data_IF_692439336595
#
_entry.id   IF_692439336595
#
_cell.length_a   1.000
_cell.length_b   1.000
_cell.length_c   1.000
_cell.angle_alpha   90.00
_cell.angle_beta   90.00
_cell.angle_gamma   90.00
#
_symmetry.space_group_name_H-M   'P 1'
#
loop_
_entity.id
_entity.type
_entity.pdbx_description
1 polymer ?
#
# COMPACT_ATOMS: atom_id res chain seq x y z
N UNK A 1 -2.29 -13.17 -16.60
CA UNK A 1 -3.26 -12.55 -16.06
C UNK A 1 -2.79 -11.03 -15.29
N UNK A 2 -3.17 -9.71 -15.83
CA UNK A 2 -3.12 -8.53 -15.40
C UNK A 2 -3.60 -8.32 -14.18
N UNK A 3 -2.94 -7.37 -13.25
CA UNK A 3 -2.69 -7.49 -11.74
C UNK A 3 -2.63 -5.30 -11.92
N UNK A 4 -3.14 -5.15 -10.61
CA UNK A 4 -3.41 -3.65 -9.68
C UNK A 4 -2.46 -4.11 -8.52
N UNK A 5 -1.32 -3.65 -8.09
CA UNK A 5 -0.77 -3.60 -6.99
C UNK A 5 -0.85 -2.17 -6.04
N UNK A 6 -1.40 -2.96 -5.40
CA UNK A 6 -1.77 -1.30 -4.26
C UNK A 6 -0.56 -0.74 -3.41
N UNK A 7 0.66 -1.31 -3.43
CA UNK A 7 1.61 -1.05 -2.40
C UNK A 7 3.36 -1.18 -2.43
N UNK A 8 3.86 -0.71 -3.24
CA UNK A 8 5.65 -0.76 -2.55
C UNK A 8 6.29 0.16 -2.82
N UNK A 9 7.58 0.04 -2.24
CA UNK A 9 8.21 1.07 -1.35
C UNK A 9 9.27 1.11 -2.26
N UNK A 10 9.61 1.18 -3.22
CA UNK A 10 10.98 0.82 -4.58
C UNK A 10 10.90 2.47 -4.17
N UNK A 11 10.41 3.35 -4.01
CA UNK A 11 10.79 5.03 -4.13
C UNK A 11 11.52 5.27 -3.06
N UNK A 12 11.97 4.25 -1.99
CA UNK A 12 12.39 4.67 -1.13
C UNK A 12 13.85 4.25 -1.33
N UNK A 13 14.12 2.44 -1.91
CA UNK A 13 14.96 2.11 -2.43
C UNK A 13 15.56 2.67 -3.84
N UNK A 14 14.76 3.21 -4.79
CA UNK A 14 15.53 3.98 -5.89
C UNK A 14 16.18 5.52 -5.05
N UNK A 15 15.59 5.45 -4.08
CA UNK A 15 16.21 6.61 -3.34
C UNK A 15 17.62 7.12 -2.50
N UNK A 16 17.55 6.10 -1.82
CA UNK A 16 19.41 5.24 -1.37
C UNK A 16 20.17 4.71 -1.56
N UNK A 17 19.51 4.20 -3.41
CA UNK A 17 20.66 4.17 -3.83
C UNK A 17 21.09 4.95 -5.02
N UNK A 18 20.23 6.22 -4.92
CA UNK A 18 20.85 7.37 -5.60
C UNK A 18 20.22 7.69 -7.32
N UNK A 19 19.30 6.78 -7.79
CA UNK A 19 18.71 6.40 -9.09
C UNK A 19 17.74 8.27 -9.07
N UNK A 20 17.53 8.20 -10.17
CA UNK A 20 16.37 9.10 -10.78
C UNK A 20 15.28 8.65 -11.43
N UNK A 21 14.84 7.57 -11.41
CA UNK A 21 13.80 6.88 -12.24
C UNK A 21 13.73 5.39 -11.69
N UNK A 22 12.52 5.19 -11.55
CA UNK A 22 12.19 3.60 -11.63
C UNK A 22 12.13 2.79 -12.56
N UNK A 23 13.16 3.25 -13.94
CA UNK A 23 12.77 2.35 -15.22
C UNK A 23 13.69 1.29 -14.92
N UNK A 24 14.57 0.76 -13.79
CA UNK A 24 15.63 0.05 -13.42
C UNK A 24 16.14 0.16 -12.04
N UNK A 25 15.80 -0.94 -11.45
CA UNK A 25 16.58 -0.64 -9.58
C UNK A 25 16.33 -1.89 -9.32
N UNK A 26 17.88 -2.24 -9.57
CA UNK A 26 18.40 -3.83 -9.63
C UNK A 26 18.54 -4.21 -8.22
N UNK A 27 18.68 -3.32 -7.02
CA UNK A 27 18.56 -3.32 -5.65
C UNK A 27 16.94 -3.25 -4.71
N UNK A 28 16.06 -3.18 -6.00
CA UNK A 28 14.56 -3.56 -5.53
C UNK A 28 13.70 -4.71 -5.77
N UNK A 29 12.90 -5.21 -5.19
CA UNK A 29 11.96 -6.31 -6.13
C UNK A 29 11.35 -6.09 -6.94
N UNK A 30 10.79 -4.46 -6.95
CA UNK A 30 10.06 -3.82 -8.24
C UNK A 30 10.65 -3.13 -9.03
N UNK A 31 10.90 -2.42 -10.16
CA UNK A 31 11.06 -1.53 -10.99
C UNK A 31 9.77 -1.69 -12.56
N UNK A 32 9.87 -0.61 -12.88
CA UNK A 32 8.69 -0.41 -13.88
C UNK A 32 9.06 -2.15 -15.07
N UNK A 33 10.40 -1.90 -15.38
CA UNK A 33 10.97 -3.20 -16.50
C UNK A 33 10.21 -4.43 -15.43
N UNK A 34 10.50 -4.97 -14.36
CA UNK A 34 10.15 -6.15 -13.57
C UNK A 34 8.04 -5.89 -13.72
N UNK A 35 8.02 -4.67 -13.45
CA UNK A 35 5.91 -4.54 -13.44
C UNK A 35 5.90 -4.59 -14.63
N UNK A 36 6.11 -4.54 -15.45
CA UNK A 36 5.62 -4.69 -17.66
C UNK A 36 5.88 -6.34 -17.56
N UNK A 37 6.97 -7.31 -17.47
CA UNK A 37 7.45 -8.42 -17.42
C UNK A 37 5.73 -9.29 -16.57
N UNK A 38 6.03 -8.87 -15.58
CA UNK A 38 4.79 -9.37 -14.72
C UNK A 38 3.47 -9.44 -14.90
N UNK A 39 3.17 -8.21 -16.14
CA UNK A 39 2.20 -7.68 -16.77
C UNK A 39 0.79 -7.19 -15.84
N UNK A 40 1.73 -6.13 -14.71
CA UNK A 40 1.35 -5.63 -14.02
C UNK A 40 0.50 -4.02 -14.60
N UNK A 41 -1.14 -4.06 -14.25
CA UNK A 41 -1.41 -2.76 -15.50
C UNK A 41 -1.92 -1.52 -14.45
N UNK A 42 -1.24 -1.68 -13.29
CA UNK A 42 -1.50 -0.60 -12.12
C UNK A 42 -0.70 -1.00 -11.15
N UNK A 43 0.69 0.25 -10.48
CA UNK A 43 1.53 -0.15 -9.46
C UNK A 43 0.89 1.23 -8.76
N UNK A 44 0.37 0.97 -7.80
CA UNK A 44 0.72 2.15 -6.83
C UNK A 44 2.03 2.43 -5.88
N UNK A 45 2.58 3.45 -5.92
CA UNK A 45 4.22 3.34 -5.74
C UNK A 45 4.08 4.45 -3.93
N UNK A 46 4.35 4.04 -3.04
CA UNK A 46 4.60 4.82 -1.65
C UNK A 46 5.55 5.49 -1.85
N UNK A 47 5.56 6.88 -1.37
CA UNK A 47 6.62 7.58 -0.94
C UNK A 47 6.59 7.13 0.52
N UNK A 48 7.15 6.01 1.58
CA UNK A 48 7.53 5.83 3.11
C UNK A 48 7.91 6.56 3.73
N UNK A 49 7.68 7.27 4.64
CA UNK A 49 8.93 8.29 5.68
C UNK A 49 9.17 7.02 6.38
N UNK A 50 10.74 6.91 6.33
CA UNK A 50 11.65 6.24 7.14
C UNK A 50 11.72 6.88 8.81
N UNK A 51 11.59 6.09 9.49
CA UNK A 51 12.30 6.17 10.64
C UNK A 51 13.58 6.49 10.91
N UNK A 52 14.65 6.73 11.89
CA UNK A 52 15.67 6.95 12.41
C UNK A 52 16.55 5.54 11.90
N UNK A 53 15.76 4.08 12.44
CA UNK A 53 16.78 3.26 12.18
C UNK A 53 16.86 2.89 10.71
N UNK A 54 15.51 3.03 10.19
CA UNK A 54 15.97 3.28 9.04
C UNK A 54 16.86 4.17 7.92
N UNK A 55 16.66 4.87 8.20
CA UNK A 55 18.05 5.90 7.51
C UNK A 55 19.27 5.29 8.13
N UNK A 56 19.40 4.66 9.65
CA UNK A 56 21.09 4.00 9.95
C UNK A 56 20.98 2.46 8.90
N UNK A 57 20.25 1.58 8.98
CA UNK A 57 20.38 0.78 7.78
C UNK A 57 20.74 0.78 6.88
N UNK A 58 20.43 1.84 5.76
CA UNK A 58 20.79 2.39 4.87
C UNK A 58 22.61 3.37 5.02
N UNK A 59 22.50 3.33 6.37
CA UNK A 59 23.83 4.14 6.37
C UNK A 59 23.76 5.75 6.01
N UNK A 60 22.33 6.39 6.02
CA UNK A 60 22.74 7.38 5.64
C UNK A 60 22.16 8.40 7.03
N UNK A 61 22.18 9.86 6.90
CA UNK A 61 22.29 10.95 7.81
C UNK A 61 20.49 11.13 7.35
N UNK A 62 19.66 11.37 8.42
CA UNK A 62 17.98 11.47 8.28
C UNK A 62 18.17 12.87 7.17
N UNK A 63 17.00 13.41 6.68
CA UNK A 63 16.85 14.41 6.09
C UNK A 63 15.36 15.22 6.66
N UNK A 64 15.59 16.14 6.31
CA UNK A 64 13.92 16.38 6.91
C UNK A 64 12.83 15.71 5.69
N UNK A 65 11.82 15.47 6.00
CA UNK A 65 10.61 14.65 5.36
C UNK A 65 10.03 15.19 4.53
N UNK A 66 10.25 16.94 4.21
CA UNK A 66 9.68 17.49 3.36
C UNK A 66 10.98 17.30 2.09
N UNK A 67 12.18 17.55 1.93
CA UNK A 67 13.07 16.95 1.49
C UNK A 67 13.40 16.13 0.93
N UNK A 68 12.88 14.65 1.76
CA UNK A 68 13.00 13.32 1.20
C UNK A 68 11.63 13.19 0.71
N UNK A 69 10.68 13.71 0.62
CA UNK A 69 9.44 13.63 -0.08
C UNK A 69 9.42 14.31 -1.30
N UNK A 70 10.35 14.86 -1.62
CA UNK A 70 10.31 16.00 -2.97
C UNK A 70 11.14 15.17 -3.68
N UNK A 71 12.46 14.72 -3.03
CA UNK A 71 13.40 13.79 -3.65
C UNK A 71 12.66 12.79 -4.18
N UNK A 72 11.79 11.43 -3.23
CA UNK A 72 11.16 10.62 -3.86
C UNK A 72 9.97 11.06 -5.35
N UNK A 73 9.47 11.81 -5.09
CA UNK A 73 8.23 12.50 -6.04
C UNK A 73 9.13 13.12 -7.11
N UNK A 74 10.34 13.36 -7.43
CA UNK A 74 11.06 13.83 -8.42
C UNK A 74 11.68 12.57 -9.17
N UNK A 75 11.70 11.66 -8.50
CA UNK A 75 12.34 9.58 -8.93
C UNK A 75 11.26 9.64 -9.85
N UNK A 76 9.78 9.66 -9.26
CA UNK A 76 8.68 9.34 -9.94
C UNK A 76 7.97 9.96 -10.83
N UNK A 77 8.20 11.65 -10.56
CA UNK A 77 8.38 12.34 -12.32
C UNK A 77 9.21 12.08 -13.08
N UNK A 78 10.25 11.67 -13.10
CA UNK A 78 11.18 12.03 -13.60
C UNK A 78 10.99 10.39 -14.26
N UNK A 79 10.51 9.29 -13.74
CA UNK A 79 10.11 8.08 -14.19
C UNK A 79 8.76 8.25 -15.11
N UNK A 80 7.89 9.03 -15.08
CA UNK A 80 6.88 9.02 -16.29
C UNK A 80 7.41 10.04 -17.15
N UNK A 81 8.10 10.76 -16.94
CA UNK A 81 8.60 11.50 -17.97
C UNK A 81 9.25 11.10 -19.30
N UNK A 82 10.03 10.09 -18.68
CA UNK A 82 11.23 9.22 -19.39
C UNK A 82 10.68 8.30 -20.12
N UNK A 83 9.63 7.41 -19.32
CA UNK A 83 8.83 6.49 -19.86
C UNK A 83 7.15 6.47 -20.08
N UNK A 84 7.29 7.87 -20.68
CA UNK A 84 6.05 7.75 -21.46
C UNK A 84 4.95 6.83 -22.12
N UNK A 85 5.84 6.17 -22.71
CA UNK A 85 5.33 5.17 -23.36
C UNK A 85 5.46 3.73 -22.71
N UNK A 86 5.93 3.24 -21.57
CA UNK A 86 5.48 2.41 -20.89
C UNK A 86 4.39 3.20 -19.67
N UNK A 87 4.58 3.21 -18.80
CA UNK A 87 3.87 3.81 -17.97
C UNK A 87 3.10 5.45 -18.05
N UNK A 88 2.44 6.06 -17.52
CA UNK A 88 1.96 7.16 -16.86
C UNK A 88 1.17 7.23 -15.43
N UNK A 89 0.92 8.39 -15.18
CA UNK A 89 0.42 8.84 -13.69
C UNK A 89 -1.13 8.95 -13.95
N UNK A 90 -1.36 8.78 -12.87
CA UNK A 90 -2.97 9.10 -13.07
C UNK A 90 -3.46 9.57 -11.97
N UNK A 91 -4.60 10.68 -12.41
CA UNK A 91 -5.09 11.09 -10.86
C UNK A 91 -6.93 11.07 -10.88
N UNK A 92 -7.59 10.25 -11.70
CA UNK A 92 -8.73 9.89 -12.26
C UNK A 92 -8.91 8.48 -12.74
N UNK A 93 -10.44 8.32 -12.44
CA UNK A 93 -10.68 6.64 -13.08
C UNK A 93 -10.26 6.87 -14.69
N UNK A 94 -10.43 8.14 -14.86
CA UNK A 94 -10.72 8.05 -16.73
C UNK A 94 -9.23 8.31 -17.00
N UNK A 95 -8.55 8.50 -16.35
CA UNK A 95 -6.88 8.39 -16.80
C UNK A 95 -6.38 6.64 -16.63
N UNK A 96 -6.91 6.27 -15.55
CA UNK A 96 -6.48 4.60 -16.06
C UNK A 96 -7.30 4.17 -16.84
N UNK A 97 -8.26 4.09 -17.45
CA UNK A 97 -9.11 3.70 -18.48
C UNK A 97 -8.24 4.19 -20.09
N UNK A 98 -7.67 5.45 -20.06
CA UNK A 98 -7.03 6.14 -21.21
C UNK A 98 -5.93 4.97 -20.57
N UNK A 99 -4.70 4.85 -20.03
CA UNK A 99 -3.64 3.99 -19.91
C UNK A 99 -3.82 2.68 -20.62
N UNK A 100 -5.10 2.26 -19.75
CA UNK A 100 -5.41 0.52 -20.56
C UNK A 100 -5.49 0.66 -21.46
N UNK A 101 -6.27 1.64 -22.63
CA UNK A 101 -6.52 1.20 -23.91
C UNK A 101 -5.36 1.58 -24.75
N UNK A 102 -4.43 2.69 -24.34
CA UNK A 102 -3.01 2.97 -24.90
C UNK A 102 -2.18 1.80 -24.75
N UNK A 103 -2.43 0.93 -23.92
CA UNK A 103 -1.56 -0.53 -23.54
C UNK A 103 0.08 0.03 -22.36
N UNK A 104 -0.41 0.83 -21.46
CA UNK A 104 0.49 1.59 -21.04
C UNK A 104 -0.20 1.34 -19.38
N UNK A 105 0.45 0.90 -18.75
CA UNK A 105 0.77 1.03 -16.96
C UNK A 105 0.85 2.02 -16.34
N UNK A 106 -0.34 2.01 -15.28
CA UNK A 106 -0.62 3.11 -14.61
C UNK A 106 0.15 3.52 -13.49
N UNK A 107 0.47 4.64 -12.92
CA UNK A 107 1.65 4.90 -11.98
C UNK A 107 0.60 5.66 -10.99
N UNK A 108 0.42 5.35 -10.01
CA UNK A 108 -0.17 5.93 -8.82
C UNK A 108 0.46 6.67 -7.55
N UNK A 109 0.77 7.64 -7.27
CA UNK A 109 1.79 8.38 -6.37
C UNK A 109 0.90 8.32 -4.98
N UNK A 110 1.76 7.73 -3.94
CA UNK A 110 0.59 7.63 -2.29
C UNK A 110 1.94 7.90 -1.89
N UNK A 111 1.56 8.03 -0.44
CA UNK A 111 1.99 8.47 1.33
C UNK A 111 1.49 7.46 2.15
N UNK A 112 2.92 6.81 2.21
CA UNK A 112 2.86 5.95 3.62
C UNK A 112 3.17 6.51 5.26
N UNK A 113 2.74 7.37 6.36
CA UNK A 113 2.42 7.71 7.25
C UNK A 113 2.35 9.02 6.79
N UNK A 114 1.11 9.18 7.06
CA UNK A 114 0.68 10.96 6.91
C UNK A 114 1.32 11.94 7.62
N UNK A 115 2.63 11.53 9.10
CA UNK A 115 3.17 12.33 9.80
C UNK A 115 3.30 13.70 9.30
N UNK A 116 3.88 13.97 8.03
CA UNK A 116 4.27 15.33 7.33
C UNK A 116 3.34 16.21 7.02
N UNK A 117 1.94 15.62 7.37
CA UNK A 117 0.93 16.73 7.42
C UNK A 117 1.00 17.74 8.38
N UNK A 118 1.65 17.13 9.85
CA UNK A 118 1.42 17.79 10.88
C UNK A 118 0.49 18.64 11.34
N UNK A 119 -0.93 18.19 11.33
CA UNK A 119 -2.15 18.79 11.20
C UNK A 119 -2.96 19.76 10.71
N UNK A 120 -2.25 19.87 9.86
CA UNK A 120 -2.50 21.10 8.51
C UNK A 120 -3.77 20.81 7.51
N UNK A 121 -4.22 21.09 7.60
CA UNK A 121 -5.09 20.55 5.89
C UNK A 121 -4.55 21.53 5.12
N UNK A 122 -3.65 22.61 5.16
CA UNK A 122 -2.93 22.86 3.73
C UNK A 122 -1.81 22.21 3.47
N UNK A 123 -1.30 21.63 3.84
CA UNK A 123 -0.20 20.43 3.64
C UNK A 123 -1.20 19.28 2.95
N UNK A 124 -2.42 18.74 3.64
CA UNK A 124 -2.92 18.01 3.00
C UNK A 124 -3.29 18.22 1.79
N UNK A 125 -3.64 19.34 1.56
CA UNK A 125 -3.85 19.54 0.19
C UNK A 125 -2.81 19.86 -0.53
N UNK A 126 -1.49 20.47 -0.40
CA UNK A 126 -0.35 20.21 -1.23
C UNK A 126 -0.01 19.06 -1.51
N UNK A 127 -0.37 18.13 -0.62
CA UNK A 127 0.14 16.81 -1.20
C UNK A 127 -0.68 16.10 -2.10
N UNK A 128 -1.82 16.62 -2.39
CA UNK A 128 -2.98 16.23 -3.18
C UNK A 128 -2.62 17.40 -4.90
N UNK A 129 -2.24 17.91 -4.93
CA UNK A 129 -1.47 19.12 -6.12
C UNK A 129 -0.47 18.68 -6.02
N UNK A 130 0.58 17.65 -5.47
CA UNK A 130 1.89 16.97 -6.23
C UNK A 130 1.60 15.74 -6.56
N UNK A 131 0.45 15.75 -6.46
CA UNK A 131 0.42 14.41 -7.22
C UNK A 131 -0.61 12.96 -6.51
N UNK A 132 -0.08 13.23 -5.20
CA UNK A 132 -0.70 12.36 -3.79
C UNK A 132 -2.02 11.75 -4.33
N UNK A 133 -1.83 10.24 -4.36
CA UNK A 133 -4.11 10.25 -4.81
C UNK A 133 -4.45 9.29 -3.36
N UNK A 134 -3.56 8.78 -2.52
CA UNK A 134 -3.78 7.64 -1.54
C UNK A 134 -3.07 8.29 -0.33
N UNK A 135 -3.08 8.06 0.94
CA UNK A 135 -2.31 8.51 2.29
C UNK A 135 -2.54 7.34 3.36
N UNK A 136 -1.63 6.43 3.73
CA UNK A 136 -1.52 6.16 4.72
C UNK A 136 -1.69 6.32 6.08
N UNK A 137 -2.81 6.65 6.78
CA UNK A 137 -3.07 7.88 7.58
C UNK A 137 -2.00 7.40 8.89
N UNK A 138 -1.12 6.61 9.42
CA UNK A 138 -0.01 6.23 10.33
C UNK A 138 0.94 4.91 9.57
N UNK A 139 2.06 4.82 10.66
CA UNK A 139 3.15 3.84 10.29
C UNK A 139 3.02 3.17 12.03
N UNK A 140 4.15 3.02 12.37
CA UNK A 140 3.80 2.12 13.41
C UNK A 140 4.50 3.59 15.16
N UNK A 141 4.05 4.75 14.46
CA UNK A 141 3.85 5.66 15.46
C UNK A 141 2.62 6.41 15.58
N UNK A 142 2.25 6.90 16.74
CA UNK A 142 1.18 7.76 16.89
C UNK A 142 1.28 9.21 16.03
N UNK A 143 0.91 9.35 15.29
CA UNK A 143 0.96 10.75 14.32
C UNK A 143 -0.52 12.09 14.79
N UNK A 144 -0.37 12.64 13.52
CA UNK A 144 -1.81 14.28 13.96
C UNK A 144 -2.68 13.28 13.14
N UNK A 145 -2.83 11.78 12.87
CA UNK A 145 -4.19 11.43 12.59
C UNK A 145 -4.47 10.42 13.26
N UNK A 146 -4.06 9.88 14.29
CA UNK A 146 -4.19 8.95 15.13
C UNK A 146 -3.30 7.67 15.91
N UNK A 147 -3.72 6.40 16.59
CA UNK A 147 -2.66 5.65 16.94
C UNK A 147 -2.51 4.61 15.60
N UNK A 148 -1.19 3.80 15.84
CA UNK A 148 -0.99 3.02 14.86
C UNK A 148 -1.63 1.63 15.22
N UNK A 149 -1.29 0.58 14.85
CA UNK A 149 -1.62 -0.62 15.39
C UNK A 149 -0.56 -1.47 16.24
N UNK A 150 -1.08 -2.18 17.37
CA UNK A 150 -0.28 -1.89 18.64
C UNK A 150 -0.70 -3.58 18.91
N UNK A 151 0.14 -3.97 19.42
CA UNK A 151 0.34 -5.65 20.33
C UNK A 151 -0.39 -4.54 21.95
N UNK A 152 -0.63 -3.79 22.32
CA UNK A 152 -1.02 -3.16 23.17
C UNK A 152 -2.59 -2.67 23.21
N UNK A 153 -3.20 -3.41 23.81
CA UNK A 153 -4.36 -3.28 23.85
C UNK A 153 -5.12 -1.66 24.15
N UNK A 154 -4.38 -0.77 24.43
CA UNK A 154 -5.30 0.26 24.82
C UNK A 154 -4.86 0.95 24.03
N UNK A 155 -3.28 1.07 23.00
CA UNK A 155 -2.82 1.53 21.97
C UNK A 155 -4.16 1.47 20.73
N UNK A 156 -4.48 0.05 20.44
CA UNK A 156 -5.00 -0.59 19.20
C UNK A 156 -6.43 -0.28 19.43
N UNK A 157 -7.04 0.13 20.81
CA UNK A 157 -8.28 0.56 20.56
C UNK A 157 -8.54 2.07 20.12
N UNK A 158 -7.41 3.18 20.66
CA UNK A 158 -7.22 4.15 20.34
C UNK A 158 -8.39 4.66 18.97
N UNK A 159 -8.82 5.71 19.06
CA UNK A 159 -9.12 5.98 16.97
C UNK A 159 -8.52 7.56 17.09
N UNK A 160 -9.03 7.81 15.84
CA UNK A 160 -8.83 9.29 15.38
C UNK A 160 -8.43 10.12 15.88
N UNK A 161 -7.55 11.29 15.87
CA UNK A 161 -7.66 12.44 16.73
C UNK A 161 -8.52 13.29 16.02
N UNK A 162 -9.18 14.52 16.68
CA UNK A 162 -9.65 15.75 16.32
C UNK A 162 -9.73 16.36 14.69
N UNK A 163 -8.11 16.22 14.56
CA UNK A 163 -7.94 16.51 12.86
C UNK A 163 -8.12 15.02 12.18
N UNK A 164 -7.30 14.07 12.54
CA UNK A 164 -7.73 12.95 11.72
C UNK A 164 -9.24 12.61 11.34
N UNK A 165 -10.05 12.76 11.84
CA UNK A 165 -11.78 12.67 11.54
C UNK A 165 -11.90 13.97 10.24
N UNK A 166 -11.30 14.86 10.57
CA UNK A 166 -11.59 16.28 9.77
C UNK A 166 -10.91 15.87 8.68
N UNK A 167 -9.50 15.36 8.62
CA UNK A 167 -8.88 15.11 7.43
C UNK A 167 -9.56 14.12 6.58
N UNK A 168 -10.06 12.91 7.04
CA UNK A 168 -10.75 12.11 6.29
C UNK A 168 -11.47 12.38 5.61
N UNK A 169 -13.18 13.59 6.05
CA UNK A 169 -13.76 13.68 5.19
C UNK A 169 -13.11 14.61 4.28
N UNK A 170 -12.18 15.84 4.63
CA UNK A 170 -11.30 16.48 3.71
C UNK A 170 -10.69 15.79 2.78
N UNK A 171 -10.30 14.54 2.79
CA UNK A 171 -9.66 13.39 1.51
C UNK A 171 -10.68 12.94 0.71
N UNK A 172 -11.88 12.56 1.27
CA UNK A 172 -13.39 12.59 0.60
C UNK A 172 -13.29 13.53 -0.42
N UNK A 173 -13.34 15.25 0.06
CA UNK A 173 -13.59 16.37 -0.78
C UNK A 173 -13.02 15.99 -1.99
N UNK A 174 -11.37 15.96 -1.59
CA UNK A 174 -10.27 16.21 -3.19
C UNK A 174 -10.56 14.95 -3.70
N UNK A 175 -10.88 13.72 -3.50
CA UNK A 175 -10.86 12.49 -4.28
C UNK A 175 -9.65 11.74 -4.05
N UNK A 176 -8.92 12.02 -2.93
CA UNK A 176 -8.00 11.93 -2.28
C UNK A 176 -8.25 10.15 -1.42
N UNK A 177 -7.85 8.94 -1.47
CA UNK A 177 -8.66 7.64 -1.11
C UNK A 177 -7.72 7.71 0.35
N UNK A 178 -8.24 6.94 1.19
CA UNK A 178 -7.70 7.17 2.57
C UNK A 178 -7.46 5.28 2.93
N UNK A 179 -6.25 5.24 2.93
CA UNK A 179 -5.50 4.04 3.67
C UNK A 179 -5.56 3.80 5.13
N UNK A 180 -6.01 2.37 5.48
CA UNK A 180 -6.04 2.26 7.24
C UNK A 180 -5.13 1.37 7.17
N UNK A 181 -3.92 0.58 6.38
CA UNK A 181 -3.18 -0.05 6.93
C UNK A 181 -2.28 0.60 7.97
N UNK A 182 -1.54 -0.02 8.84
CA UNK A 182 -1.06 0.15 10.06
C UNK A 182 -1.97 0.98 11.53
N UNK A 183 -3.09 1.35 10.76
CA UNK A 183 -3.83 1.91 11.59
C UNK A 183 -4.69 0.83 12.94
N UNK A 184 -4.85 1.96 13.66
CA UNK A 184 -5.12 1.12 15.20
C UNK A 184 -6.77 0.55 14.81
N UNK A 185 -7.25 -0.45 15.57
CA UNK A 185 -8.43 -1.01 15.07
C UNK A 185 -9.51 0.04 15.27
N UNK A 186 -9.33 0.60 16.56
CA UNK A 186 -10.11 2.06 17.05
C UNK A 186 -10.23 3.23 15.78
N UNK A 187 -9.17 3.27 14.98
CA UNK A 187 -8.93 4.19 14.31
C UNK A 187 -9.47 3.90 12.86
N UNK A 188 -9.49 2.29 12.13
CA UNK A 188 -10.27 1.55 11.55
C UNK A 188 -11.65 1.96 11.75
N UNK A 189 -12.19 1.94 12.71
CA UNK A 189 -13.85 1.93 12.79
C UNK A 189 -14.21 3.25 12.77
N UNK A 190 -13.29 4.01 13.62
CA UNK A 190 -13.30 5.78 13.21
C UNK A 190 -13.53 5.93 11.33
N UNK A 191 -12.60 5.26 10.87
CA UNK A 191 -12.77 5.81 9.39
C UNK A 191 -14.06 5.66 8.51
N UNK A 192 -14.16 3.78 8.77
CA UNK A 192 -15.65 2.98 8.56
C UNK A 192 -16.85 3.89 8.94
N UNK A 193 -16.77 4.82 9.92
CA UNK A 193 -17.83 5.84 10.23
C UNK A 193 -18.47 6.74 9.97
N UNK A 194 -17.23 7.35 9.28
CA UNK A 194 -17.12 8.90 9.04
C UNK A 194 -16.89 8.76 7.54
N UNK A 195 -16.31 7.94 7.00
CA UNK A 195 -15.87 8.09 5.30
C UNK A 195 -17.32 7.91 4.88
N UNK A 196 -17.45 8.76 3.71
CA UNK A 196 -18.05 8.86 2.65
C UNK A 196 -17.96 8.03 1.55
N UNK A 197 -16.97 7.74 1.44
CA UNK A 197 -16.53 7.31 -0.15
C UNK A 197 -15.98 6.14 0.47
N UNK A 198 -15.67 4.94 -0.53
CA UNK A 198 -14.83 4.05 -0.20
C UNK A 198 -13.57 4.30 0.58
N UNK A 199 -12.80 3.38 1.32
CA UNK A 199 -11.26 3.30 1.90
C UNK A 199 -10.93 2.09 1.22
N UNK A 200 -9.78 1.80 1.86
CA UNK A 200 -8.54 0.71 1.63
C UNK A 200 -7.83 0.71 2.93
N UNK A 201 -7.38 -1.12 2.74
CA UNK A 201 -6.36 -1.51 3.39
C UNK A 201 -5.30 -1.62 2.38
N UNK A 202 -4.40 -0.83 1.77
CA UNK A 202 -3.51 -1.42 0.70
C UNK A 202 -2.69 -2.33 0.62
N UNK A 203 -2.43 -3.12 2.06
CA UNK A 203 -0.93 -4.50 2.35
C UNK A 203 -1.32 -4.74 3.60
N UNK A 204 -2.87 -5.40 4.20
CA UNK A 204 -2.93 -6.12 5.22
C UNK A 204 -3.79 -7.13 5.21
N UNK A 205 -3.10 -8.41 5.18
CA UNK A 205 -4.03 -9.45 5.74
C UNK A 205 -5.03 -10.13 6.44
N UNK A 206 -5.55 -11.62 6.79
CA UNK A 206 -6.38 -11.88 7.28
C UNK A 206 -5.99 -12.09 9.22
N UNK A 207 -6.43 -11.37 9.86
CA UNK A 207 -6.22 -11.82 11.59
C UNK A 207 -6.76 -13.34 12.05
N UNK A 208 -7.49 -13.90 11.43
CA UNK A 208 -8.29 -15.12 11.46
C UNK A 208 -7.01 -16.42 10.89
N UNK A 209 -6.49 -16.31 10.28
CA UNK A 209 -5.10 -16.71 9.64
C UNK A 209 -3.39 -16.84 10.35
N UNK A 210 -3.38 -15.32 10.33
CA UNK A 210 -2.28 -14.87 11.08
C UNK A 210 -2.45 -13.38 12.44
N UNK A 211 -2.79 -14.14 13.95
CA UNK A 211 -3.19 -13.04 14.66
C UNK A 211 -1.78 -11.69 14.53
N UNK A 212 -1.41 -11.07 13.94
CA UNK A 212 -0.44 -10.20 13.92
C UNK A 212 -1.63 -9.08 13.46
N UNK A 213 -1.37 -7.63 14.74
CA UNK A 213 -2.30 -6.52 14.77
C UNK A 213 -1.95 -6.03 13.43
N UNK A 214 -1.41 -6.16 12.35
CA UNK A 214 -1.50 -5.21 11.14
C UNK A 214 -2.35 -5.84 10.45
N UNK A 215 -2.92 -7.23 10.73
CA UNK A 215 -3.96 -7.66 9.56
C UNK A 215 -5.67 -7.58 10.58
N UNK A 216 -6.21 -7.75 9.38
CA UNK A 216 -7.79 -7.03 9.69
C UNK A 216 -8.77 -8.41 10.34
N UNK A 217 -9.41 -8.30 11.17
CA UNK A 217 -10.35 -8.96 11.99
C UNK A 217 -11.41 -9.36 10.78
N UNK A 218 -12.49 -10.44 10.70
CA UNK A 218 -13.64 -10.83 10.02
C UNK A 218 -14.25 -9.70 9.97
N UNK A 219 -14.65 -9.44 11.23
CA UNK A 219 -15.41 -8.33 11.05
C UNK A 219 -15.36 -6.68 10.25
N UNK A 220 -13.80 -6.21 10.98
CA UNK A 220 -13.40 -5.45 9.75
C UNK A 220 -13.66 -5.48 8.50
N UNK A 221 -12.89 -6.78 8.19
CA UNK A 221 -13.23 -7.44 6.24
C UNK A 221 -14.44 -6.66 5.84
N UNK A 222 -15.66 -7.73 6.88
CA UNK A 222 -17.43 -7.58 6.05
C UNK A 222 -16.97 -5.62 6.05
N UNK A 223 -16.77 -5.19 7.15
CA UNK A 223 -16.98 -3.34 7.07
C UNK A 223 -16.39 -2.48 5.54
N UNK A 224 -15.17 -3.17 5.71
CA UNK A 224 -14.67 -2.90 4.34
C UNK A 224 -15.41 -3.60 3.20
N UNK A 225 -15.44 -4.42 2.94
CA UNK A 225 -16.35 -4.85 1.95
C UNK A 225 -17.99 -4.19 1.34
N UNK A 226 -18.71 -4.03 3.03
CA UNK A 226 -19.90 -3.47 2.64
C UNK A 226 -19.58 -1.93 2.20
N UNK A 227 -18.49 -1.85 2.78
CA UNK A 227 -18.06 0.60 2.32
C UNK A 227 -17.68 0.03 0.72
N UNK A 228 -17.60 -0.37 -0.10
CA UNK A 228 -17.00 -0.97 -1.15
C UNK A 228 -15.40 -0.92 -1.49
N UNK A 229 -14.84 -0.87 -0.15
CA UNK A 229 -13.76 -0.83 -0.04
C UNK A 229 -12.85 -2.39 -0.10
N UNK A 230 -11.69 -2.29 -0.32
CA UNK A 230 -10.76 -3.08 -0.64
C UNK A 230 -9.35 -3.23 0.46
N UNK A 231 -8.95 -4.82 0.53
CA UNK A 231 -7.52 -4.90 1.21
C UNK A 231 -6.44 -5.79 0.12
N UNK A 232 -5.61 -4.87 0.42
CA UNK A 232 -4.37 -5.91 -0.54
C UNK A 232 -3.60 -6.82 0.19
N UNK A 233 -3.37 -7.92 -0.46
CA UNK A 233 -2.98 -9.18 -0.09
C UNK A 233 -1.21 -9.00 -0.28
N UNK A 234 -0.78 -8.73 1.48
CA UNK A 234 0.54 -8.18 1.89
C UNK A 234 1.26 -9.50 2.03
N UNK A 235 2.61 -9.40 1.30
CA UNK A 235 3.34 -10.68 1.00
C UNK A 235 4.32 -10.86 2.04
N UNK A 236 4.56 -10.09 3.16
CA UNK A 236 5.82 -10.31 4.60
C UNK A 236 5.30 -11.46 5.32
N UNK A 237 5.89 -12.17 5.47
CA UNK A 237 5.90 -13.42 6.23
C UNK A 237 5.33 -13.57 7.56
N UNK A 238 5.38 -12.54 8.23
CA UNK A 238 4.89 -12.26 9.66
C UNK A 238 3.66 -11.70 9.48
N UNK A 239 3.01 -11.33 8.40
CA UNK A 239 1.59 -11.41 8.27
C UNK A 239 0.72 -12.45 7.48
N UNK A 240 1.37 -13.46 7.40
CA UNK A 240 0.68 -14.70 6.43
C UNK A 240 0.86 -15.67 7.66
N UNK A 241 1.65 -16.03 8.24
CA UNK A 241 1.80 -17.14 9.12
C UNK A 241 2.01 -16.73 10.63
N UNK A 242 1.90 -17.81 11.41
CA UNK A 242 1.88 -17.12 12.86
C UNK A 242 3.06 -18.61 13.77
N UNK A 243 3.32 -19.14 13.05
CA UNK A 243 4.17 -19.75 13.03
C UNK A 243 5.24 -19.48 13.55
N UNK A 244 6.08 -19.99 14.62
CA UNK A 244 7.25 -19.57 15.48
C UNK A 244 8.54 -19.40 14.68
N UNK A 245 9.43 -18.35 13.88
CA UNK A 245 10.59 -18.56 12.91
C UNK A 245 10.10 -19.07 11.73
N UNK A 246 8.87 -19.45 11.15
CA UNK A 246 8.71 -19.17 9.85
C UNK A 246 8.49 -17.98 9.53
N UNK A 247 9.64 -17.75 8.44
CA UNK A 247 9.65 -16.58 7.99
C UNK A 247 9.71 -16.59 6.56
N UNK A 248 8.70 -17.97 5.88
CA UNK A 248 8.68 -17.88 4.60
C UNK A 248 7.30 -17.17 4.22
N UNK A 249 7.37 -16.64 2.90
CA UNK A 249 6.11 -16.31 2.13
C UNK A 249 5.79 -16.86 0.86
N UNK A 250 4.91 -18.23 1.54
CA UNK A 250 4.37 -19.67 0.42
C UNK A 250 3.23 -19.20 -0.14
N UNK A 251 3.10 -19.33 -1.35
CA UNK A 251 2.21 -19.15 -2.54
C UNK A 251 0.59 -19.93 -2.38
N UNK A 252 0.98 -20.55 -1.27
CA UNK A 252 0.06 -21.31 -0.90
C UNK A 252 -0.93 -20.54 0.67
N UNK A 253 -0.09 -19.97 1.57
CA UNK A 253 -0.59 -19.02 2.50
C UNK A 253 -1.13 -17.61 2.00
N UNK A 254 -0.41 -17.05 0.91
CA UNK A 254 -0.95 -16.21 0.34
C UNK A 254 -2.71 -16.58 -0.69
N UNK A 255 -2.76 -17.64 -1.02
CA UNK A 255 -3.67 -18.29 -1.47
C UNK A 255 -4.76 -17.83 -0.78
N UNK A 256 -4.25 -18.66 0.71
CA UNK A 256 -5.58 -18.98 1.70
C UNK A 256 -5.77 -17.45 2.14
N UNK A 257 -4.86 -16.39 2.23
CA UNK A 257 -5.53 -15.00 2.90
C UNK A 257 -6.50 -14.59 1.66
N UNK A 258 -6.32 -14.79 0.49
CA UNK A 258 -7.28 -14.33 -0.64
C UNK A 258 -8.44 -14.77 -0.29
N UNK A 259 -8.49 -16.33 -0.15
CA UNK A 259 -10.06 -17.10 -0.33
C UNK A 259 -10.48 -16.63 1.22
N UNK A 260 -10.00 -16.31 2.22
CA UNK A 260 -10.32 -16.13 3.30
C UNK A 260 -11.05 -14.21 3.34
N UNK A 261 -10.45 -13.61 2.53
CA UNK A 261 -11.17 -12.33 2.10
C UNK A 261 -12.22 -12.07 1.22
N UNK A 262 -11.91 -13.35 0.22
CA UNK A 262 -13.42 -13.34 -0.62
C UNK A 262 -14.38 -13.94 0.23
N UNK A 263 -14.44 -14.98 1.22
CA UNK A 263 -15.05 -15.28 1.77
C UNK A 263 -15.83 -14.27 2.64
N UNK A 264 -15.20 -13.48 3.21
CA UNK A 264 -15.65 -12.59 4.45
C UNK A 264 -15.95 -11.31 3.71
N UNK A 265 -15.03 -10.88 3.08
CA UNK A 265 -15.51 -9.63 2.76
C UNK A 265 -16.09 -9.51 1.23
N UNK A 266 -16.43 -10.40 0.36
CA UNK A 266 -16.50 -10.21 -0.75
C UNK A 266 -15.76 -10.53 -1.86
N UNK A 267 -16.07 -10.94 -3.02
CA UNK A 267 -14.71 -11.09 -3.91
C UNK A 267 -14.35 -9.55 -4.62
N UNK A 268 -14.68 -8.29 -4.93
CA UNK A 268 -13.94 -7.47 -4.86
C UNK A 268 -13.72 -6.81 -3.80
N UNK A 269 -13.56 -7.34 -2.11
CA UNK A 269 -12.94 -7.15 -1.58
C UNK A 269 -11.40 -7.17 -1.37
N UNK A 270 -11.05 -8.24 -2.14
CA UNK A 270 -9.67 -8.68 -2.61
C UNK A 270 -8.87 -8.22 -3.52
N UNK A 271 -7.55 -7.67 -2.94
CA UNK A 271 -6.73 -7.00 -3.75
C UNK A 271 -5.71 -7.63 -3.46
N UNK A 272 -4.64 -7.31 -4.84
CA UNK A 272 -2.87 -7.16 -4.27
C UNK A 272 -2.25 -5.61 -3.75
N UNK A 273 -1.54 -5.95 -2.75
CA UNK A 273 -0.49 -5.06 -2.19
C UNK A 273 0.76 -6.00 -1.46
N UNK A 274 1.89 -5.78 -2.60
CA UNK A 274 2.32 -6.72 -2.22
C UNK A 274 3.63 -6.48 -1.10
N UNK A 275 4.03 -5.51 -0.79
CA UNK A 275 4.46 -4.71 0.14
C UNK A 275 6.03 -5.05 -0.33
N UNK A 276 6.36 -5.28 -1.71
CA UNK A 276 7.60 -5.62 -2.41
C UNK A 276 8.38 -4.15 -1.51
N UNK A 277 9.87 -4.30 -1.04
CA UNK A 277 10.56 -3.31 -1.13
C UNK A 277 10.34 -2.65 0.43
N UNK A 278 9.30 -3.23 0.80
CA UNK A 278 9.08 -2.92 2.62
C UNK A 278 9.12 -4.26 3.41
N UNK A 279 8.95 -5.31 2.95
CA UNK A 279 9.42 -6.73 3.18
C UNK A 279 10.77 -7.31 3.66
N UNK A 280 11.05 -8.14 4.12
CA UNK A 280 12.11 -9.16 4.12
C UNK A 280 11.55 -11.09 4.76
N UNK A 281 12.65 -11.82 4.08
CA UNK A 281 12.38 -12.95 4.43
C UNK A 281 12.56 -13.93 3.14
N UNK A 282 11.86 -15.20 3.28
CA UNK A 282 12.07 -16.07 2.06
C UNK A 282 10.67 -15.91 1.35
N UNK A 283 10.48 -15.86 0.20
CA UNK A 283 9.54 -15.02 -0.92
C UNK A 283 9.39 -16.52 -1.77
N UNK A 284 8.77 -16.91 -1.94
CA UNK A 284 8.14 -17.36 -3.07
C UNK A 284 7.57 -16.49 -4.49
N UNK A 285 7.47 -15.42 -4.16
CA UNK A 285 7.49 -14.09 -5.13
C UNK A 285 8.40 -13.01 -5.08
N UNK A 286 9.62 -13.02 -5.19
CA UNK A 286 10.29 -12.09 -4.64
C UNK A 286 10.32 -11.01 -5.59
N UNK A 287 9.96 -10.86 -6.77
CA UNK A 287 10.43 -10.08 -7.55
C UNK A 287 8.51 -9.20 -8.48
N UNK A 288 8.23 -8.57 -9.03
CA UNK A 288 7.39 -8.26 -9.58
C UNK A 288 6.67 -9.05 -11.07
N UNK A 289 7.99 -9.66 -11.69
CA UNK A 289 8.21 -10.04 -12.70
C UNK A 289 7.72 -11.66 -12.36
N UNK A 290 7.65 -12.20 -11.13
CA UNK A 290 6.84 -13.38 -10.80
C UNK A 290 5.44 -14.01 -10.42
N UNK A 291 5.21 -12.23 -10.50
CA UNK A 291 3.04 -12.69 -9.98
C UNK A 291 2.64 -13.51 -10.76
N UNK A 292 3.05 -13.76 -11.92
CA UNK A 292 2.06 -15.03 -12.56
C UNK A 292 1.74 -16.57 -11.52
N UNK A 293 2.76 -16.74 -10.69
CA UNK A 293 2.81 -17.65 -9.75
C UNK A 293 1.55 -17.52 -8.78
N UNK A 294 1.01 -16.57 -8.48
CA UNK A 294 -0.27 -16.37 -7.61
C UNK A 294 -1.38 -16.36 -8.17
N UNK A 295 -1.35 -15.92 -9.16
CA UNK A 295 -2.73 -16.44 -10.39
C UNK A 295 -2.56 -18.29 -10.75
N UNK A 296 -1.41 -18.21 -11.09
CA UNK A 296 -1.25 -20.02 -10.97
C UNK A 296 -1.86 -20.79 -9.63
N UNK A 297 -1.43 -20.19 -8.82
CA UNK A 297 -1.85 -20.69 -7.47
C UNK A 297 -3.38 -20.26 -7.06
N UNK A 298 -4.02 -19.82 -7.32
CA UNK A 298 -5.22 -19.09 -7.05
C UNK A 298 -5.98 -20.14 -8.02
N UNK A 299 -5.77 -20.38 -9.02
CA UNK A 299 -6.83 -20.83 -9.80
C UNK A 299 -6.75 -22.38 -9.73
N UNK A 300 -5.22 -23.24 -9.46
CA UNK A 300 -5.25 -24.40 -8.70
C UNK A 300 -5.90 -24.48 -7.69
N UNK A 301 -6.35 -23.82 -6.57
CA UNK A 301 -6.80 -23.95 -5.71
C UNK A 301 -8.31 -23.36 -5.98
N UNK A 302 -8.87 -23.16 -6.87
CA UNK A 302 -10.58 -22.94 -7.47
C UNK A 302 -10.88 -21.63 -7.92
N UNK A 303 -10.04 -20.54 -7.68
CA UNK A 303 -10.26 -19.55 -8.22
C UNK A 303 -10.30 -19.41 -9.62
N UNK A 304 -11.48 -18.95 -10.30
CA UNK A 304 -11.39 -18.88 -11.65
C UNK A 304 -11.09 -17.03 -12.33
N UNK A 305 -10.59 -17.02 -13.20
CA UNK A 305 -11.13 -16.26 -14.11
C UNK A 305 -12.58 -15.62 -14.51
N UNK A 306 -13.30 -14.80 -14.00
CA UNK A 306 -14.77 -14.53 -13.72
C UNK A 306 -14.90 -13.41 -15.57
#
# INVERSE_FOLDING_TARGET
MKYADMHCDTLMEAYFAGRKSLLSVPEAMTDIGRLCQGECMMQFFAIFLPCADIWEWYGRTPVPDEEYLEGCRQIYVNTLSENGDLTTGAGTYEDIRCNEKEGRMTAVLTLEDGRCVQGSMERLEHLYRDGVRMIGLTWNAHNCFGAPNSRDVKTMSEGLTHFGREAVRYMNCLGMAVDVSHLSDGGFYDVASISEKPFVASHSNCRALCGHPRNLSDDMLRVLGEKGGVTGLNFGPEFLNDTPGNEHSSLEAMSAHVRHVIQVGGLECAAIGTDFDGIAGELDIGSADQMQSLFWQLHKDGLTEG
#
